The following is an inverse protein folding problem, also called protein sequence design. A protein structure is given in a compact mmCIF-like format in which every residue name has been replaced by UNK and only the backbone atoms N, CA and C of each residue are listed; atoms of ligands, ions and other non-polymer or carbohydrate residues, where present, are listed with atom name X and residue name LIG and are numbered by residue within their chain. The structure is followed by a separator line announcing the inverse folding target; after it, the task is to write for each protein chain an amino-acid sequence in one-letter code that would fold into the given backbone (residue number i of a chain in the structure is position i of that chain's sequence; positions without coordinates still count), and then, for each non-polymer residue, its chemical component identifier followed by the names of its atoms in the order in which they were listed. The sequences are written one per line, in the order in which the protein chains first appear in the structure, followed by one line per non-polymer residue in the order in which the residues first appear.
data_IF_338999276909
#
_entry.id   IF_338999276909
#
_cell.length_a   1.000
_cell.length_b   1.000
_cell.length_c   1.000
_cell.angle_alpha   90.00
_cell.angle_beta   90.00
_cell.angle_gamma   90.00
#
_symmetry.space_group_name_H-M   'P 1'
#
loop_
_entity.id
_entity.type
_entity.pdbx_description
1 polymer ?
#
# COMPACT_ATOMS: atom_id res chain seq x y z
N UNK A 1 -16.24 -33.27 -6.80
CA UNK A 1 -16.12 -31.98 -8.27
C UNK A 1 -14.36 -31.81 -8.14
N UNK A 2 -14.06 -32.56 -9.09
CA UNK A 2 -12.33 -32.90 -9.44
C UNK A 2 -11.87 -31.32 -10.30
N UNK A 3 -11.40 -30.66 -9.11
CA UNK A 3 -11.02 -29.55 -10.00
C UNK A 3 -9.47 -29.68 -11.59
N UNK A 4 -9.59 -30.15 -12.04
CA UNK A 4 -8.91 -30.29 -13.47
C UNK A 4 -7.20 -28.80 -13.28
N UNK A 5 -5.84 -29.22 -12.29
CA UNK A 5 -4.88 -28.24 -12.55
C UNK A 5 -4.66 -28.24 -13.82
N UNK A 6 -5.17 -27.22 -15.07
CA UNK A 6 -4.64 -27.42 -16.45
C UNK A 6 -2.80 -26.46 -16.05
N UNK A 7 -1.79 -27.96 -16.15
CA UNK A 7 -0.40 -27.51 -16.83
C UNK A 7 -0.10 -27.02 -17.82
N UNK A 8 -0.47 -25.45 -18.20
CA UNK A 8 -0.24 -24.93 -19.23
C UNK A 8 1.41 -24.07 -19.21
N UNK A 9 2.35 -24.61 -20.29
CA UNK A 9 3.45 -24.14 -20.16
C UNK A 9 3.75 -22.66 -19.68
N UNK A 10 4.68 -21.98 -18.94
CA UNK A 10 5.08 -20.95 -19.10
C UNK A 10 5.35 -19.96 -20.12
N UNK A 11 5.75 -20.55 -21.12
CA UNK A 11 5.77 -20.05 -22.51
C UNK A 11 4.63 -19.73 -22.77
N UNK A 12 3.77 -20.76 -23.55
CA UNK A 12 2.49 -20.79 -23.83
C UNK A 12 1.60 -19.66 -22.91
N UNK A 13 1.55 -19.47 -21.66
CA UNK A 13 1.09 -18.62 -20.78
C UNK A 13 1.63 -16.59 -21.39
N UNK A 14 2.94 -16.84 -21.49
CA UNK A 14 3.38 -15.42 -22.11
C UNK A 14 3.25 -15.15 -23.41
N UNK A 15 3.07 -16.00 -24.76
CA UNK A 15 2.20 -16.28 -25.95
C UNK A 15 1.38 -15.49 -25.66
N UNK A 16 0.37 -16.12 -24.90
CA UNK A 16 -1.16 -16.06 -24.93
C UNK A 16 -1.59 -14.30 -24.42
N UNK A 17 -0.77 -14.29 -22.99
CA UNK A 17 -0.71 -12.97 -22.09
C UNK A 17 -0.13 -11.36 -23.60
N UNK A 18 0.97 -11.99 -24.00
CA UNK A 18 1.47 -11.10 -25.11
C UNK A 18 0.50 -10.90 -26.29
N UNK A 19 -0.03 -11.57 -26.68
CA UNK A 19 -1.38 -11.61 -28.06
C UNK A 19 -2.93 -10.78 -27.54
N UNK A 20 -2.68 -10.79 -26.06
CA UNK A 20 -3.75 -10.35 -25.31
C UNK A 20 -4.40 -8.99 -25.41
N UNK A 21 -5.15 -8.68 -26.87
CA UNK A 21 -5.83 -6.90 -26.83
C UNK A 21 -5.98 -6.51 -25.52
N UNK A 22 -7.15 -6.58 -24.60
CA UNK A 22 -7.26 -6.32 -23.46
C UNK A 22 -6.29 -6.30 -22.52
N UNK A 23 -5.11 -7.30 -22.53
CA UNK A 23 -4.33 -6.49 -21.34
C UNK A 23 -3.26 -5.85 -21.64
N UNK A 24 -3.10 -5.85 -23.21
CA UNK A 24 -2.19 -4.86 -23.93
C UNK A 24 -2.61 -3.70 -23.53
N UNK A 25 -4.00 -3.54 -23.86
CA UNK A 25 -5.07 -1.98 -24.01
C UNK A 25 -5.13 -1.79 -22.51
N UNK A 26 -4.87 -2.37 -20.98
CA UNK A 26 -5.11 -2.30 -19.89
C UNK A 26 -3.73 -1.67 -19.04
N UNK A 27 -2.62 -2.47 -19.90
CA UNK A 27 -1.20 -2.52 -19.83
C UNK A 27 -1.10 -0.48 -20.26
N UNK A 28 -1.29 -0.33 -21.49
CA UNK A 28 -1.37 1.10 -22.14
C UNK A 28 -2.14 2.18 -21.36
N UNK A 29 -3.00 2.01 -20.69
CA UNK A 29 -3.61 2.44 -19.69
C UNK A 29 -2.75 2.92 -18.22
N UNK A 30 -2.11 1.61 -17.92
CA UNK A 30 -1.59 1.79 -16.53
C UNK A 30 -0.16 2.72 -16.72
N UNK A 31 0.31 2.72 -17.77
CA UNK A 31 1.79 3.20 -18.77
C UNK A 31 1.67 4.57 -18.19
N UNK A 32 0.66 5.40 -18.60
CA UNK A 32 0.25 6.92 -19.34
C UNK A 32 -0.57 7.44 -18.45
N UNK A 33 -0.20 8.08 -17.26
CA UNK A 33 -1.00 9.09 -17.02
C UNK A 33 -0.76 9.77 -15.07
N UNK A 34 -0.32 9.06 -14.24
CA UNK A 34 0.10 9.30 -13.13
C UNK A 34 1.26 10.52 -13.49
N UNK A 35 2.63 10.15 -14.05
CA UNK A 35 3.46 11.34 -13.94
C UNK A 35 2.72 12.49 -14.61
N UNK A 36 2.07 12.04 -15.60
CA UNK A 36 1.98 13.65 -16.43
C UNK A 36 0.73 14.28 -15.68
N UNK A 37 -0.16 13.66 -15.03
CA UNK A 37 -1.50 14.05 -14.16
C UNK A 37 -0.82 14.66 -12.96
N UNK A 38 0.74 13.96 -12.28
CA UNK A 38 0.92 14.94 -10.93
C UNK A 38 1.91 16.10 -11.78
N UNK A 39 2.37 15.96 -12.79
CA UNK A 39 3.08 17.08 -13.29
C UNK A 39 2.29 18.29 -13.79
N UNK A 40 1.50 18.30 -14.25
CA UNK A 40 0.15 19.00 -14.00
C UNK A 40 -0.39 19.49 -13.13
N UNK A 41 -1.06 18.68 -11.84
CA UNK A 41 -1.31 19.31 -10.67
C UNK A 41 -0.16 19.56 -9.96
N UNK A 42 1.44 19.58 -10.31
CA UNK A 42 1.77 20.69 -9.29
C UNK A 42 2.38 21.61 -10.17
N UNK A 43 2.36 21.83 -11.32
CA UNK A 43 2.43 23.16 -12.25
C UNK A 43 0.97 24.30 -11.50
N UNK A 44 -0.11 24.02 -11.90
CA UNK A 44 -1.02 24.41 -11.05
C UNK A 44 -1.33 24.92 -9.59
N UNK A 45 -0.20 24.39 -8.89
CA UNK A 45 -0.07 25.15 -7.43
C UNK A 45 0.89 25.63 -7.62
N UNK A 46 1.16 27.36 -7.40
CA UNK A 46 2.13 27.80 -7.21
C UNK A 46 3.11 27.79 -5.82
N UNK A 47 1.89 26.98 -4.30
CA UNK A 47 2.97 27.11 -3.54
C UNK A 47 3.21 26.03 -3.64
N UNK A 48 3.66 24.50 -4.20
CA UNK A 48 3.76 22.99 -3.97
C UNK A 48 5.08 23.13 -3.31
N UNK A 49 6.29 23.65 -3.62
CA UNK A 49 7.50 23.50 -3.05
C UNK A 49 7.19 24.11 -1.46
N UNK A 50 7.09 24.90 -1.19
CA UNK A 50 6.57 25.30 0.05
C UNK A 50 6.12 24.35 1.26
N UNK A 51 4.93 24.07 0.48
CA UNK A 51 3.93 23.05 0.78
C UNK A 51 4.87 21.66 0.82
N UNK A 52 5.69 20.82 -0.02
CA UNK A 52 6.41 19.77 0.26
C UNK A 52 7.32 19.95 1.10
N UNK A 53 7.58 21.24 1.74
CA UNK A 53 9.40 21.74 2.59
C UNK A 53 7.97 21.60 4.03
N UNK A 54 7.26 21.90 4.06
CA UNK A 54 6.42 22.27 5.21
C UNK A 54 5.83 20.74 5.83
N UNK A 55 5.68 20.12 4.67
CA UNK A 55 5.22 18.72 4.71
C UNK A 55 6.70 17.42 5.53
N UNK A 56 7.84 17.64 5.00
CA UNK A 56 9.11 17.37 5.53
C UNK A 56 9.03 17.72 6.65
N UNK A 57 8.70 19.28 7.40
CA UNK A 57 9.42 19.72 8.56
C UNK A 57 8.18 18.71 9.50
N UNK A 58 7.10 18.69 9.34
CA UNK A 58 6.26 18.20 10.01
C UNK A 58 6.58 16.41 10.13
N UNK A 59 7.20 15.74 9.17
CA UNK A 59 7.35 14.52 9.24
C UNK A 59 8.47 14.39 9.97
N UNK A 60 9.80 15.48 10.29
CA UNK A 60 10.72 15.35 10.68
C UNK A 60 10.53 15.58 12.41
N UNK A 61 9.70 16.55 12.59
CA UNK A 61 9.25 16.85 13.86
C UNK A 61 8.39 15.37 14.30
N UNK A 62 7.88 15.02 13.74
CA UNK A 62 6.82 13.71 14.20
C UNK A 62 7.82 12.91 14.40
N UNK A 63 9.19 12.78 14.07
CA UNK A 63 9.82 11.48 13.89
C UNK A 63 10.42 11.36 15.08
N UNK A 64 11.30 12.88 15.41
CA UNK A 64 11.93 13.08 16.64
C UNK A 64 10.90 13.15 17.58
N UNK A 65 9.55 13.27 18.03
CA UNK A 65 8.82 12.95 18.62
C UNK A 65 7.84 11.83 18.45
N UNK A 66 8.50 10.87 18.03
CA UNK A 66 7.18 9.63 17.45
C UNK A 66 6.87 8.95 19.11
N UNK A 67 8.03 8.61 19.98
CA UNK A 67 7.39 8.72 21.11
C UNK A 67 5.77 8.65 21.77
N UNK A 68 5.74 10.11 21.70
CA UNK A 68 4.77 10.63 22.53
C UNK A 68 3.04 10.88 21.04
N UNK A 69 3.66 10.67 19.70
CA UNK A 69 2.97 10.47 18.67
C UNK A 69 2.26 8.90 18.70
N UNK A 70 2.90 8.26 19.12
CA UNK A 70 2.54 6.63 18.93
C UNK A 70 1.52 6.35 20.10
N UNK A 71 1.60 6.95 21.13
CA UNK A 71 0.72 6.70 22.26
C UNK A 71 -0.09 7.70 22.19
N UNK A 72 -0.52 9.04 21.28
CA UNK A 72 -1.52 9.73 20.88
C UNK A 72 -2.23 8.96 20.02
N UNK A 73 -1.53 8.58 18.74
CA UNK A 73 -2.24 7.37 17.80
C UNK A 73 -3.16 6.11 18.59
N UNK A 74 -2.40 5.59 19.11
CA UNK A 74 -2.68 4.17 20.11
C UNK A 74 -4.63 5.17 20.81
N UNK A 75 -4.03 6.12 21.27
CA UNK A 75 -5.54 6.78 22.16
C UNK A 75 -6.72 6.77 20.88
N UNK A 76 -6.29 7.79 19.94
CA UNK A 76 -7.11 8.05 19.40
C UNK A 76 -7.48 6.78 18.31
N UNK A 77 -7.05 5.63 17.52
CA UNK A 77 -7.22 4.26 17.44
C UNK A 77 -8.54 3.86 18.74
N UNK A 78 -7.75 3.66 19.76
CA UNK A 78 -9.06 2.79 20.62
C UNK A 78 -10.50 4.13 20.37
N UNK A 79 -10.46 5.03 20.89
CA UNK A 79 -11.63 6.07 20.46
C UNK A 79 -12.40 5.88 19.49
N UNK A 80 -11.75 5.39 18.27
CA UNK A 80 -12.58 5.26 17.21
C UNK A 80 -12.66 3.96 17.08
N UNK A 81 -12.93 3.03 18.16
CA UNK A 81 -13.25 1.48 18.37
C UNK A 81 -12.20 0.35 17.34
N UNK A 82 -10.70 0.84 16.99
CA UNK A 82 -9.78 0.00 16.64
C UNK A 82 -8.92 -0.74 17.76
N UNK A 83 -7.83 -1.28 17.49
CA UNK A 83 -7.16 -2.14 18.43
C UNK A 83 -6.09 -1.39 17.93
N UNK A 84 -4.41 -1.10 18.61
CA UNK A 84 -3.32 -1.14 18.45
C UNK A 84 -2.69 -2.19 18.74
N UNK A 85 -1.78 -2.88 18.09
CA UNK A 85 -0.99 -4.26 18.79
C UNK A 85 0.33 -3.84 18.72
N UNK A 86 0.74 -3.34 19.31
CA UNK A 86 2.18 -3.12 19.65
C UNK A 86 3.25 -4.33 19.17
N UNK A 87 4.72 -4.59 18.49
CA UNK A 87 5.72 -5.16 17.93
C UNK A 87 6.75 -4.92 18.21
N UNK A 88 7.88 -5.14 18.97
CA UNK A 88 9.01 -4.68 18.90
C UNK A 88 10.06 -6.11 17.76
N UNK A 89 9.23 -6.77 17.55
CA UNK A 89 10.51 -7.16 16.30
C UNK A 89 8.83 -7.55 14.98
N UNK A 90 10.08 -8.29 14.21
CA UNK A 90 9.12 -8.34 12.68
C UNK A 90 8.23 -9.90 13.64
N UNK A 91 9.31 -10.67 14.31
CA UNK A 91 8.53 -11.79 14.82
C UNK A 91 6.97 -11.73 15.22
N UNK A 92 7.66 -11.26 16.31
CA UNK A 92 6.48 -10.47 17.04
C UNK A 92 5.04 -9.99 16.38
N UNK A 93 5.26 -9.31 15.78
CA UNK A 93 4.58 -8.55 14.44
C UNK A 93 3.88 -9.75 13.44
N UNK A 94 4.70 -10.24 13.25
CA UNK A 94 3.97 -11.82 12.47
C UNK A 94 3.61 -13.01 13.17
N UNK A 95 3.57 -13.01 14.71
CA UNK A 95 2.61 -13.78 15.35
C UNK A 95 1.31 -12.84 15.44
N UNK A 96 1.20 -11.64 15.76
CA UNK A 96 0.13 -11.13 16.10
C UNK A 96 -0.90 -11.20 14.89
N UNK A 97 -0.16 -11.03 13.55
CA UNK A 97 -0.87 -10.88 12.68
C UNK A 97 -1.33 -12.48 11.98
N UNK A 98 -0.63 -13.27 12.09
CA UNK A 98 -1.41 -14.64 12.30
C UNK A 98 -2.70 -14.95 12.93
N UNK A 99 -2.33 -14.27 14.37
CA UNK A 99 -3.42 -14.63 15.03
C UNK A 99 -4.83 -14.27 14.98
N UNK A 100 -4.70 -12.49 14.41
CA UNK A 100 -5.77 -12.00 13.86
C UNK A 100 -6.72 -12.56 12.86
N UNK A 101 -5.59 -13.40 11.85
CA UNK A 101 -6.11 -13.86 10.63
C UNK A 101 -6.68 -14.68 11.05
N UNK A 102 -6.49 -15.85 11.94
CA UNK A 102 -6.84 -17.05 12.62
C UNK A 102 -8.43 -17.09 13.54
N UNK A 103 -8.38 -16.03 14.07
CA UNK A 103 -9.30 -15.33 14.73
C UNK A 103 -10.39 -14.62 13.72
N UNK A 104 -9.97 -14.62 12.61
CA UNK A 104 -11.07 -13.99 11.54
C UNK A 104 -11.01 -15.32 10.50
N UNK A 105 -10.64 -16.49 10.89
CA UNK A 105 -11.25 -17.72 9.83
C UNK A 105 -10.22 -17.40 8.01
N UNK A 106 -9.56 -16.23 8.33
CA UNK A 106 -8.67 -15.85 7.37
C UNK A 106 -7.77 -17.42 6.30
N UNK A 107 -8.13 -17.16 4.71
CA UNK A 107 -7.84 -18.55 4.43
C UNK A 107 -6.96 -18.27 3.05
#
# INVERSE_FOLDING_TARGET
MSTTTQTVTFGEQVDRALNNVSLQQAMGRAESGFVETRRHCVEAMPEFEVLRDTARDIKEHTLEHLDSYLEIFEEKVIENGGTVHWASSGEEACRIILGICQQADAR
#
